data_IF_659212115840
#
_entry.id   IF_659212115840
#
_cell.length_a   1.000
_cell.length_b   1.000
_cell.length_c   1.000
_cell.angle_alpha   90.00
_cell.angle_beta   90.00
_cell.angle_gamma   90.00
#
_symmetry.space_group_name_H-M   'P 1'
#
loop_
_entity.id
_entity.type
_entity.pdbx_description
1 polymer ?
#
# COMPACT_ATOMS: atom_id res chain seq x y z
N UNK A 1 2.24 -14.13 -4.40
CA UNK A 1 0.93 -13.53 -5.54
C UNK A 1 -0.44 -14.10 -4.51
N UNK A 2 0.03 -14.83 -4.36
CA UNK A 2 -1.57 -15.40 -3.89
C UNK A 2 -2.17 -14.96 -3.24
N UNK A 3 -1.93 -14.14 -1.86
CA UNK A 3 -2.87 -13.13 -1.01
C UNK A 3 -3.31 -12.45 -2.26
N UNK A 4 -2.57 -11.44 -3.09
CA UNK A 4 -2.83 -10.55 -3.79
C UNK A 4 -4.37 -11.37 -4.73
N UNK A 5 -4.00 -12.42 -5.35
CA UNK A 5 -5.51 -13.25 -6.15
C UNK A 5 -6.63 -12.97 -5.43
N UNK A 6 -6.38 -13.56 -3.92
CA UNK A 6 -7.44 -13.64 -3.37
C UNK A 6 -8.45 -12.33 -3.01
N UNK A 7 -7.17 -11.65 -2.97
CA UNK A 7 -8.04 -10.20 -2.69
C UNK A 7 -8.76 -9.17 -3.74
N UNK A 8 -8.14 -9.73 -4.93
CA UNK A 8 -8.92 -9.39 -6.43
C UNK A 8 -9.92 -10.13 -6.36
N UNK A 9 -9.95 -11.41 -6.69
CA UNK A 9 -11.22 -12.14 -6.71
C UNK A 9 -12.40 -11.36 -5.68
N UNK A 10 -12.52 -11.39 -4.94
CA UNK A 10 -13.49 -11.05 -3.40
C UNK A 10 -13.35 -9.09 -3.41
N UNK A 11 -12.71 -8.36 -4.50
CA UNK A 11 -13.26 -6.69 -4.10
C UNK A 11 -13.50 -5.72 -5.84
N UNK A 12 -14.40 -5.05 -5.84
CA UNK A 12 -14.79 -4.28 -7.30
C UNK A 12 -13.53 -3.50 -6.84
N UNK A 13 -13.43 -2.86 -5.77
CA UNK A 13 -12.26 -1.65 -5.67
C UNK A 13 -10.92 -1.81 -6.51
N UNK A 14 -10.36 -1.25 -6.58
CA UNK A 14 -8.87 -1.01 -6.89
C UNK A 14 -7.93 -1.23 -6.20
N UNK A 15 -7.01 -2.22 -6.33
CA UNK A 15 -5.89 -2.71 -5.57
C UNK A 15 -4.44 -1.81 -6.02
N UNK A 16 -4.10 -1.14 -5.30
CA UNK A 16 -2.33 -0.53 -5.28
C UNK A 16 -1.64 -1.60 -4.20
N UNK A 17 -0.51 -2.24 -4.77
CA UNK A 17 0.29 -3.63 -3.82
C UNK A 17 1.59 -2.42 -3.41
N UNK A 18 2.05 -2.83 -2.48
CA UNK A 18 3.15 -2.32 -2.22
C UNK A 18 4.14 -3.29 -2.77
N UNK A 19 4.98 -3.45 -3.84
CA UNK A 19 6.00 -3.50 -4.45
C UNK A 19 7.34 -4.25 -4.04
N UNK A 20 7.83 -3.07 -2.96
CA UNK A 20 8.79 -3.31 -2.15
C UNK A 20 9.75 -2.44 -3.23
N UNK A 21 11.06 -2.82 -3.66
CA UNK A 21 11.81 -2.66 -4.53
C UNK A 21 11.48 -2.80 -5.54
N UNK A 22 10.61 -3.56 -6.08
CA UNK A 22 10.93 -4.56 -6.97
C UNK A 22 11.24 -5.64 -7.30
N UNK A 23 11.32 -6.45 -6.13
CA UNK A 23 11.94 -7.88 -5.70
C UNK A 23 13.47 -8.31 -6.35
N UNK A 24 14.22 -7.35 -6.30
CA UNK A 24 15.54 -7.43 -7.64
C UNK A 24 15.98 -6.02 -8.39
N UNK A 25 16.34 -6.73 -9.72
CA UNK A 25 16.28 -5.36 -10.96
C UNK A 25 15.09 -4.62 -11.92
N UNK A 26 15.10 -3.79 -12.96
CA UNK A 26 14.20 -4.23 -13.53
C UNK A 26 13.78 -5.40 -14.37
N UNK A 27 14.29 -5.97 -14.40
CA UNK A 27 14.00 -7.49 -15.36
C UNK A 27 12.69 -8.21 -14.22
N UNK A 28 13.16 -8.07 -12.44
CA UNK A 28 12.48 -8.84 -12.06
C UNK A 28 11.13 -7.48 -11.84
N UNK A 29 11.61 -6.51 -12.35
CA UNK A 29 10.31 -5.64 -11.96
C UNK A 29 9.44 -6.14 -13.17
N UNK A 30 9.68 -5.64 -14.29
CA UNK A 30 8.85 -6.36 -15.32
C UNK A 30 7.80 -7.58 -15.54
N UNK A 31 8.74 -8.56 -15.32
CA UNK A 31 7.68 -9.79 -14.69
C UNK A 31 6.66 -9.99 -13.32
N UNK A 32 7.26 -8.53 -12.31
CA UNK A 32 6.34 -8.50 -11.33
C UNK A 32 4.98 -7.75 -12.22
N UNK A 33 5.35 -6.86 -12.91
CA UNK A 33 3.61 -5.87 -13.01
C UNK A 33 3.23 -6.54 -14.46
N UNK A 34 4.04 -7.28 -15.15
CA UNK A 34 3.38 -8.32 -16.23
C UNK A 34 2.34 -9.25 -15.19
N UNK A 35 2.51 -9.83 -14.45
CA UNK A 35 1.68 -10.58 -13.50
C UNK A 35 0.61 -9.97 -12.55
N UNK A 36 0.94 -8.97 -12.25
CA UNK A 36 0.05 -8.25 -11.62
C UNK A 36 -1.17 -7.73 -12.50
N UNK A 37 -0.61 -7.16 -13.46
CA UNK A 37 -1.82 -6.27 -15.11
C UNK A 37 -2.18 -7.92 -15.05
N UNK A 38 -1.95 -9.64 -15.14
CA UNK A 38 -2.44 -10.59 -15.38
C UNK A 38 -3.76 -11.03 -14.47
N UNK A 39 -3.60 -10.57 -13.18
CA UNK A 39 -3.81 -10.54 -12.01
C UNK A 39 -5.22 -9.36 -11.88
N UNK A 40 -5.64 -8.76 -12.40
CA UNK A 40 -6.51 -7.55 -12.53
C UNK A 40 -6.00 -6.84 -11.26
N UNK A 41 -5.15 -6.78 -10.66
CA UNK A 41 -4.13 -5.43 -9.98
C UNK A 41 -4.11 -4.33 -10.87
N UNK A 42 -5.20 -3.26 -9.94
CA UNK A 42 -4.26 -1.97 -10.46
C UNK A 42 -3.44 -0.71 -10.56
N UNK A 43 -2.71 -1.37 -9.51
CA UNK A 43 -1.38 -0.81 -9.97
C UNK A 43 -0.23 -1.49 -9.07
N UNK A 44 1.15 -0.77 -8.49
CA UNK A 44 2.31 -1.05 -8.16
C UNK A 44 2.78 -0.01 -7.48
N UNK A 45 3.27 -0.08 -6.46
CA UNK A 45 3.95 1.09 -5.49
C UNK A 45 5.66 0.34 -5.73
N UNK A 46 6.61 1.14 -5.77
CA UNK A 46 7.68 0.80 -5.69
C UNK A 46 8.62 1.46 -5.17
N UNK A 47 9.70 1.47 -3.93
CA UNK A 47 10.29 2.19 -3.67
C UNK A 47 11.82 2.19 -4.17
N UNK A 48 12.84 2.87 -3.96
CA UNK A 48 13.97 3.36 -4.14
C UNK A 48 15.25 2.81 -3.45
N UNK A 49 14.79 2.18 -2.42
CA UNK A 49 15.86 1.50 -1.98
C UNK A 49 16.77 0.56 -2.52
N UNK A 50 18.22 -0.15 -2.34
CA UNK A 50 18.53 -0.98 -2.26
C UNK A 50 17.91 -2.51 -1.96
N UNK A 51 17.89 -3.28 -2.59
CA UNK A 51 17.15 -4.65 -2.21
C UNK A 51 17.92 -5.70 -1.15
N UNK A 52 18.21 -6.14 -0.46
CA UNK A 52 16.71 -6.37 0.08
C UNK A 52 16.14 -5.31 0.80
N UNK A 53 14.79 -5.05 0.62
CA UNK A 53 14.22 -3.87 1.32
C UNK A 53 14.52 -3.52 2.88
N UNK A 54 14.56 -2.78 3.39
CA UNK A 54 14.51 -2.26 5.07
C UNK A 54 13.41 -1.72 5.23
N UNK A 55 12.68 -1.87 6.21
CA UNK A 55 11.59 -1.18 6.65
C UNK A 55 12.06 0.01 6.83
N UNK A 56 11.36 1.32 7.04
CA UNK A 56 11.29 2.55 6.74
C UNK A 56 11.66 2.90 8.06
N UNK A 57 10.62 2.27 9.09
CA UNK A 57 11.13 1.79 10.42
C UNK A 57 12.29 1.32 11.45
N UNK A 58 13.33 0.99 10.53
CA UNK A 58 14.40 0.27 10.97
C UNK A 58 15.19 0.52 10.72
N UNK A 59 16.13 0.85 11.72
CA UNK A 59 17.68 1.57 11.74
C UNK A 59 17.65 3.11 11.27
N UNK A 60 18.79 3.72 10.66
CA UNK A 60 19.43 5.04 10.58
C UNK A 60 20.32 5.34 8.88
N UNK A 61 20.06 5.88 8.63
CA UNK A 61 21.53 5.81 6.73
C UNK A 61 20.48 4.74 6.31
N UNK A 62 19.87 4.33 5.78
CA UNK A 62 19.28 3.88 4.28
C UNK A 62 19.80 3.81 2.87
N UNK A 63 20.56 2.97 2.63
CA UNK A 63 21.16 3.17 1.31
C UNK A 63 20.11 3.18 0.09
N UNK A 64 20.25 4.52 -0.76
CA UNK A 64 19.47 4.56 -1.85
C UNK A 64 19.70 3.99 -2.86
N UNK A 65 18.95 3.20 -4.21
CA UNK A 65 19.51 3.28 -5.61
C UNK A 65 19.81 4.75 -6.38
N UNK A 66 20.51 4.31 -6.94
CA UNK A 66 21.05 5.60 -7.85
C UNK A 66 19.35 5.90 -8.55
N UNK A 67 19.45 7.18 -8.86
CA UNK A 67 18.06 8.00 -10.01
C UNK A 67 18.27 7.20 -11.09
N UNK A 68 19.08 7.03 -11.58
CA UNK A 68 19.14 6.23 -12.72
C UNK A 68 18.56 4.59 -12.66
N UNK A 69 19.08 3.93 -12.50
CA UNK A 69 18.56 2.59 -11.76
C UNK A 69 17.05 2.45 -11.37
N UNK A 70 16.88 3.98 -10.56
CA UNK A 70 15.14 3.64 -10.33
C UNK A 70 14.48 3.90 -11.62
N UNK A 71 15.11 5.21 -12.05
CA UNK A 71 14.00 5.00 -13.36
C UNK A 71 14.14 4.41 -14.20
N UNK A 72 15.06 3.50 -14.64
CA UNK A 72 15.18 2.14 -15.20
C UNK A 72 14.28 1.12 -14.96
N UNK A 73 13.96 1.02 -13.46
CA UNK A 73 13.01 0.27 -12.87
C UNK A 73 11.59 0.67 -13.25
N UNK A 74 11.56 2.00 -13.15
CA UNK A 74 9.88 2.81 -13.24
C UNK A 74 9.45 2.63 -15.23
N UNK A 75 10.62 2.96 -15.90
CA UNK A 75 10.66 2.57 -17.25
C UNK A 75 10.29 0.88 -17.70
N UNK A 76 10.85 0.19 -17.36
CA UNK A 76 10.65 -1.06 -17.37
C UNK A 76 9.04 -1.63 -17.11
N UNK A 77 8.77 -1.19 -15.74
CA UNK A 77 7.43 -1.16 -15.36
C UNK A 77 6.31 -0.91 -16.70
N UNK A 78 6.56 0.53 -16.90
CA UNK A 78 5.55 1.08 -17.64
C UNK A 78 5.77 -0.05 -19.14
N UNK A 79 6.61 -0.14 -19.71
CA UNK A 79 6.45 -1.16 -20.60
C UNK A 79 6.68 -2.22 -20.96
N UNK A 80 5.51 -2.98 -19.88
CA UNK A 80 5.90 -4.19 -19.48
C UNK A 80 4.08 -3.96 -19.25
N UNK A 81 3.26 -3.15 -18.69
CA UNK A 81 1.83 -3.41 -18.62
C UNK A 81 0.81 -3.74 -19.37
N UNK A 82 0.35 -4.17 -19.45
CA UNK A 82 -1.03 -5.10 -20.13
C UNK A 82 -1.78 -4.10 -20.15
N UNK A 83 -2.06 -3.29 -19.70
CA UNK A 83 -3.17 -2.22 -19.65
C UNK A 83 -2.63 -1.13 -19.43
N UNK A 84 -2.84 0.27 -20.29
CA UNK A 84 -2.76 1.35 -20.22
C UNK A 84 -3.30 2.29 -18.50
N UNK A 85 -4.13 1.58 -18.10
CA UNK A 85 -4.82 2.19 -16.75
C UNK A 85 -3.75 1.41 -15.63
N UNK A 86 -3.03 0.51 -15.72
CA UNK A 86 -1.95 0.15 -14.81
C UNK A 86 -1.20 1.36 -13.99
N UNK A 87 -1.33 1.58 -13.14
CA UNK A 87 -0.68 2.47 -12.33
C UNK A 87 1.14 2.09 -11.46
N UNK A 88 1.72 2.96 -11.89
CA UNK A 88 3.05 2.49 -10.98
C UNK A 88 3.50 3.90 -10.27
N UNK A 89 3.34 3.54 -9.10
CA UNK A 89 3.39 4.82 -7.85
C UNK A 89 5.09 4.39 -7.53
N UNK A 90 5.89 5.47 -7.73
CA UNK A 90 7.44 5.93 -7.29
C UNK A 90 7.53 6.51 -5.77
N UNK A 91 7.51 5.48 -4.93
CA UNK A 91 8.11 5.74 -3.81
C UNK A 91 9.08 6.63 -3.47
N UNK A 92 9.73 7.73 -3.16
CA UNK A 92 10.63 8.33 -2.57
C UNK A 92 11.06 8.10 -1.14
N UNK A 93 12.00 7.40 -0.63
CA UNK A 93 12.81 7.31 0.64
C UNK A 93 13.82 8.05 0.98
N UNK A 94 13.54 8.89 0.22
CA UNK A 94 15.11 10.27 0.70
C UNK A 94 14.79 10.90 2.13
N UNK A 95 13.77 11.40 2.43
CA UNK A 95 13.60 11.81 3.99
C UNK A 95 13.78 10.87 5.23
N UNK A 96 13.38 9.80 4.17
CA UNK A 96 13.07 8.16 5.44
C UNK A 96 14.57 8.29 6.11
N UNK A 97 15.65 8.42 4.61
CA UNK A 97 16.87 8.23 5.05
C UNK A 97 17.77 9.38 5.31
N UNK A 98 17.13 10.07 5.64
CA UNK A 98 18.24 11.51 5.91
C UNK A 98 18.32 12.05 5.05
N UNK A 99 18.17 12.24 4.17
CA UNK A 99 18.51 12.71 2.86
C UNK A 99 17.36 14.77 3.12
N UNK A 100 18.53 15.32 2.28
CA UNK A 100 17.98 16.70 2.53
C UNK A 100 16.09 16.74 1.94
N UNK A 101 15.32 17.94 1.49
CA UNK A 101 14.21 17.83 0.94
C UNK A 101 14.76 17.94 -0.42
N UNK A 102 15.70 19.09 -0.44
CA UNK A 102 16.14 18.87 -2.15
C UNK A 102 16.55 17.59 -3.04
N UNK A 103 17.10 16.70 -2.37
CA UNK A 103 17.29 15.42 -3.10
C UNK A 103 15.89 14.73 -2.75
N UNK A 104 15.21 14.26 -2.37
CA UNK A 104 13.49 14.26 -2.30
C UNK A 104 12.80 14.96 -4.16
N UNK A 105 12.90 16.18 -3.73
CA UNK A 105 12.28 16.96 -4.63
C UNK A 105 13.02 16.08 -5.98
N UNK A 106 14.30 16.56 -5.94
CA UNK A 106 14.94 15.41 -7.25
C UNK A 106 14.68 14.28 -8.07
N UNK A 107 14.31 13.16 -6.73
CA UNK A 107 14.12 12.26 -7.13
C UNK A 107 12.91 12.01 -7.72
N UNK A 108 11.86 12.52 -6.98
CA UNK A 108 10.49 13.05 -7.60
C UNK A 108 10.03 13.12 -8.69
N UNK A 109 11.09 14.38 -9.46
CA UNK A 109 10.82 14.86 -10.37
C UNK A 109 11.49 14.02 -11.49
N UNK A 110 12.58 13.26 -11.02
CA UNK A 110 13.44 12.27 -12.20
C UNK A 110 12.03 11.09 -12.31
N UNK A 111 11.79 10.46 -11.16
CA UNK A 111 10.46 9.39 -11.21
C UNK A 111 9.77 9.79 -11.99
N UNK A 112 8.50 11.17 -12.08
CA UNK A 112 8.17 11.51 -12.58
C UNK A 112 8.08 11.50 -14.17
N UNK A 113 9.51 12.23 -14.29
CA UNK A 113 9.83 12.33 -15.67
C UNK A 113 10.07 10.85 -16.09
N UNK A 114 10.57 9.68 -15.88
CA UNK A 114 10.60 8.43 -16.39
C UNK A 114 9.19 7.66 -16.39
N UNK A 115 8.18 8.16 -15.78
CA UNK A 115 6.77 7.65 -16.26
C UNK A 115 6.08 7.35 -15.31
N UNK A 116 6.09 7.56 -14.10
CA UNK A 116 5.96 6.90 -13.08
C UNK A 116 4.27 8.00 -13.12
N UNK A 117 3.13 7.35 -12.22
CA UNK A 117 1.64 7.75 -12.64
C UNK A 117 1.45 8.78 -11.26
N UNK A 118 2.25 8.16 -10.13
CA UNK A 118 2.35 8.70 -9.20
C UNK A 118 3.17 8.88 -8.47
N UNK A 119 3.77 10.00 -7.32
CA UNK A 119 4.70 9.76 -6.60
C UNK A 119 4.68 9.94 -5.00
N UNK A 120 4.78 8.76 -4.22
CA UNK A 120 4.51 8.62 -2.87
C UNK A 120 5.70 9.26 -1.93
N UNK A 121 5.45 10.06 -1.42
CA UNK A 121 6.54 11.08 -0.51
C UNK A 121 6.52 10.82 1.31
N UNK A 122 6.85 9.95 1.46
CA UNK A 122 7.29 9.50 2.60
C UNK A 122 8.02 10.16 3.99
N UNK A 123 7.75 10.23 4.82
CA UNK A 123 8.80 10.74 6.49
C UNK A 123 7.99 9.48 7.37
N UNK A 124 9.33 9.78 8.37
CA UNK A 124 8.56 8.94 9.81
C UNK A 124 8.57 10.23 11.01
N UNK A 125 8.64 11.40 10.55
CA UNK A 125 8.07 12.15 11.50
C UNK A 125 7.24 12.60 12.34
N UNK A 126 6.98 12.57 13.79
CA UNK A 126 5.15 12.75 14.15
C UNK A 126 4.39 13.94 13.93
N UNK A 127 5.12 14.21 12.65
CA UNK A 127 3.82 15.75 12.27
C UNK A 127 4.43 15.73 10.53
N UNK A 128 3.63 16.44 10.02
CA UNK A 128 3.06 16.10 8.38
C UNK A 128 4.33 17.21 8.21
N UNK A 129 4.81 17.92 8.91
CA UNK A 129 5.90 19.74 8.65
C UNK A 129 6.60 19.37 7.07
N UNK A 130 7.60 18.20 7.10
CA UNK A 130 8.00 17.73 5.56
C UNK A 130 7.64 17.19 5.02
N UNK A 131 6.30 16.66 4.54
CA UNK A 131 5.34 16.10 4.24
C UNK A 131 4.72 17.75 3.32
N UNK A 132 4.19 18.57 3.72
CA UNK A 132 3.74 19.99 3.81
C UNK A 132 4.40 20.57 2.84
N UNK A 133 5.94 20.16 3.54
CA UNK A 133 6.91 21.28 2.83
C UNK A 133 7.23 20.90 1.26
N UNK A 134 7.20 19.06 1.39
CA UNK A 134 7.46 18.86 0.18
C UNK A 134 6.84 19.12 -1.17
N UNK A 135 4.92 19.14 -0.75
CA UNK A 135 3.90 19.55 -1.52
C UNK A 135 3.79 20.78 -1.92
N UNK A 136 4.57 21.84 -1.10
CA UNK A 136 4.75 23.67 -1.46
C UNK A 136 5.46 23.74 -2.46
N UNK A 137 6.85 22.82 -2.17
CA UNK A 137 7.85 23.06 -3.15
C UNK A 137 7.87 22.55 -4.24
N UNK A 138 7.35 21.37 -4.61
CA UNK A 138 7.11 20.32 -6.18
C UNK A 138 6.25 21.00 -7.11
N UNK A 139 6.43 21.54 -8.18
CA UNK A 139 5.92 22.12 -8.84
C UNK A 139 5.27 21.18 -10.32
N UNK A 140 5.36 19.79 -9.97
CA UNK A 140 4.98 18.87 -10.99
C UNK A 140 3.39 18.46 -11.01
N UNK A 141 2.68 18.58 -11.85
CA UNK A 141 1.54 17.80 -12.07
C UNK A 141 1.29 16.17 -11.63
N UNK A 142 2.48 15.58 -11.49
CA UNK A 142 2.13 14.31 -10.63
C UNK A 142 1.42 13.87 -9.83
N UNK A 143 0.45 13.20 -9.71
CA UNK A 143 0.01 13.38 -8.28
C UNK A 143 0.71 12.74 -6.81
N UNK A 144 0.47 13.23 -5.74
CA UNK A 144 0.99 13.11 -4.35
C UNK A 144 0.32 12.14 -3.79
N UNK A 145 0.90 11.20 -3.03
CA UNK A 145 0.33 9.64 -2.07
C UNK A 145 1.17 9.95 -1.32
N UNK A 146 0.71 9.76 0.31
CA UNK A 146 1.04 10.03 1.39
C UNK A 146 0.60 8.72 1.99
N UNK A 147 1.17 8.50 3.49
CA UNK A 147 1.22 7.45 4.17
C UNK A 147 0.99 8.24 5.97
N UNK A 148 0.21 8.80 6.57
CA UNK A 148 0.57 9.37 7.88
C UNK A 148 0.44 8.37 8.71
N UNK A 149 1.12 7.47 8.47
CA UNK A 149 1.32 6.37 10.09
C UNK A 149 1.80 7.02 11.13
N UNK A 150 2.54 7.57 10.71
CA UNK A 150 3.24 8.12 11.84
C UNK A 150 2.81 9.73 12.61
N UNK A 151 2.67 10.68 11.40
CA UNK A 151 1.94 12.12 11.24
C UNK A 151 0.66 12.24 11.84
N UNK A 152 0.14 11.02 12.21
CA UNK A 152 -1.75 10.42 11.99
C UNK A 152 -2.31 12.04 12.51
N UNK A 153 -1.62 12.88 13.51
CA UNK A 153 -2.40 13.69 14.34
C UNK A 153 -2.64 14.76 13.43
N UNK A 154 -1.77 14.90 12.23
CA UNK A 154 -1.75 15.94 11.45
C UNK A 154 -3.52 15.69 10.58
N UNK A 155 -4.30 16.54 10.55
CA UNK A 155 -5.56 16.94 10.19
C UNK A 155 -5.54 16.30 8.40
N UNK A 156 -6.72 15.53 8.11
CA UNK A 156 -6.75 15.21 6.55
C UNK A 156 -6.74 16.42 5.37
N UNK A 157 -7.98 17.69 6.39
CA UNK A 157 -7.76 18.56 5.38
C UNK A 157 -6.65 19.29 5.23
N UNK A 158 -5.94 19.35 6.22
CA UNK A 158 -4.45 20.31 5.85
C UNK A 158 -3.53 19.53 4.45
N UNK A 159 -3.69 17.93 4.37
CA UNK A 159 -3.14 17.37 3.12
C UNK A 159 -3.97 17.92 2.14
N UNK A 160 -5.50 18.20 1.96
CA UNK A 160 -6.47 18.36 1.05
C UNK A 160 -5.68 19.70 0.64
N UNK A 161 -5.10 20.68 0.98
CA UNK A 161 -5.13 22.13 0.92
C UNK A 161 -3.84 22.13 0.53
N UNK A 162 -2.56 21.12 0.61
CA UNK A 162 -1.68 21.41 -0.35
C UNK A 162 -1.58 20.27 -1.55
N UNK A 163 -2.94 19.96 -1.84
CA UNK A 163 -2.92 19.43 -3.37
C UNK A 163 -2.50 17.63 -2.72
N UNK A 164 -2.50 17.15 -1.79
CA UNK A 164 -1.91 15.84 -1.47
C UNK A 164 -3.63 14.91 -2.23
N UNK A 165 -3.16 14.13 -3.39
CA UNK A 165 -4.05 12.91 -3.99
C UNK A 165 -4.70 12.22 -3.49
N UNK A 166 -3.99 10.96 -2.79
CA UNK A 166 -3.98 9.70 -1.96
C UNK A 166 -3.15 9.65 -0.71
N UNK A 167 -4.32 9.01 0.04
CA UNK A 167 -3.87 9.16 1.36
C UNK A 167 -3.95 7.55 1.94
N UNK A 168 -3.16 6.61 2.31
CA UNK A 168 -3.11 5.37 2.41
C UNK A 168 -3.03 5.32 3.98
N UNK A 169 -3.82 4.30 4.27
CA UNK A 169 -3.53 3.77 5.82
C UNK A 169 -3.24 2.71 6.26
N UNK A 170 -2.14 2.77 6.19
CA UNK A 170 -1.06 1.34 5.31
C UNK A 170 -1.66 0.21 6.08
N UNK A 171 -1.54 0.16 7.98
CA UNK A 171 -1.69 -1.02 8.70
C UNK A 171 -2.44 -1.06 10.00
N UNK A 172 -3.42 -0.51 9.92
CA UNK A 172 -4.75 0.25 10.82
C UNK A 172 -5.69 -1.11 10.93
N UNK A 173 -6.15 -1.56 10.18
CA UNK A 173 -7.00 -3.14 9.92
C UNK A 173 -6.06 -4.28 10.95
N UNK A 174 -4.56 -4.27 10.13
CA UNK A 174 -4.01 -5.19 10.72
C UNK A 174 -3.67 -5.21 12.45
N UNK A 175 -3.09 -3.81 13.21
CA UNK A 175 -2.99 -3.40 13.77
C UNK A 175 -4.55 -3.60 15.34
N UNK A 176 -5.70 -3.64 14.33
CA UNK A 176 -6.76 -3.55 15.25
C UNK A 176 -6.86 -4.96 15.74
N UNK A 177 -6.97 -5.60 14.17
CA UNK A 177 -7.08 -7.48 14.67
C UNK A 177 -6.28 -7.91 15.17
N UNK A 178 -5.28 -7.29 15.70
CA UNK A 178 -4.14 -7.68 16.38
C UNK A 178 -4.41 -7.57 18.17
N UNK A 179 -4.69 -6.63 18.10
CA UNK A 179 -5.81 -5.75 19.87
C UNK A 179 -6.94 -6.69 20.13
N UNK A 180 -7.85 -6.74 18.94
CA UNK A 180 -9.20 -7.77 19.53
C UNK A 180 -9.12 -8.86 19.55
N UNK A 181 -7.91 -10.12 18.95
CA UNK A 181 -7.44 -11.04 19.39
C UNK A 181 -6.93 -11.57 20.38
N UNK A 182 -5.97 -10.65 20.52
CA UNK A 182 -5.51 -10.56 22.28
C UNK A 182 -6.19 -10.50 23.34
N UNK A 183 -7.08 -9.21 23.03
CA UNK A 183 -8.44 -8.99 24.14
C UNK A 183 -9.36 -10.37 24.23
N UNK A 184 -9.79 -11.09 23.25
CA UNK A 184 -10.47 -11.87 23.32
C UNK A 184 -9.85 -13.34 23.71
N UNK A 185 -9.00 -13.93 23.49
CA UNK A 185 -8.10 -14.74 23.87
C UNK A 185 -7.92 -14.64 25.29
N UNK A 186 -7.58 -13.47 25.96
CA UNK A 186 -7.12 -13.52 27.02
C UNK A 186 -8.51 -13.81 28.02
N UNK A 187 -9.45 -13.15 27.58
CA UNK A 187 -10.87 -13.20 28.22
C UNK A 187 -11.29 -14.72 28.22
N UNK A 188 -11.06 -15.75 26.89
CA UNK A 188 -11.71 -16.94 26.86
C UNK A 188 -11.03 -17.66 28.49
N UNK A 189 -9.64 -17.59 28.05
CA UNK A 189 -8.55 -18.23 29.03
C UNK A 189 -9.04 -18.16 30.55
N UNK A 190 -9.17 -16.73 30.87
CA UNK A 190 -9.46 -16.52 32.39
C UNK A 190 -10.86 -17.25 32.85
N UNK A 191 -11.87 -16.57 32.07
CA UNK A 191 -13.22 -17.35 32.19
C UNK A 191 -13.46 -18.95 31.90
N UNK A 192 -12.47 -19.37 31.12
CA UNK A 192 -13.12 -20.79 30.31
C UNK A 192 -14.43 -20.72 29.84
N UNK A 193 -14.89 -19.81 29.30
CA UNK A 193 -15.95 -19.77 28.20
C UNK A 193 -15.76 -18.33 27.42
N UNK A 194 -16.63 -18.20 26.58
CA UNK A 194 -16.89 -17.74 25.60
C UNK A 194 -18.15 -16.70 26.16
N UNK A 195 -19.28 -17.04 26.69
CA UNK A 195 -20.01 -16.46 27.00
C UNK A 195 -20.13 -14.57 27.00
N UNK A 196 -19.18 -14.25 27.91
CA UNK A 196 -18.75 -12.81 28.39
C UNK A 196 -18.76 -12.13 26.53
N UNK A 197 -18.04 -12.76 25.93
CA UNK A 197 -17.34 -12.33 24.49
C UNK A 197 -17.99 -12.02 23.33
N UNK A 198 -19.78 -12.97 23.27
CA UNK A 198 -20.41 -12.98 22.39
C UNK A 198 -20.94 -11.96 22.03
N UNK A 199 -21.06 -10.82 22.65
CA UNK A 199 -21.93 -9.42 22.31
C UNK A 199 -20.73 -8.47 21.59
N UNK A 200 -19.36 -9.09 21.84
CA UNK A 200 -18.69 -7.93 21.31
C UNK A 200 -17.42 -8.32 20.06
N UNK A 201 -17.80 -9.57 19.31
CA UNK A 201 -17.32 -9.96 17.74
C UNK A 201 -18.22 -10.30 17.01
N UNK A 202 -18.32 -10.25 15.80
CA UNK A 202 -18.93 -10.09 14.77
C UNK A 202 -19.63 -11.75 15.09
N UNK A 203 -21.02 -11.82 14.54
CA UNK A 203 -21.94 -12.95 14.58
C UNK A 203 -21.74 -13.77 13.45
N UNK A 204 -22.36 -15.01 14.00
CA UNK A 204 -22.09 -16.26 12.78
C UNK A 204 -22.76 -15.37 11.52
N UNK A 205 -23.83 -14.97 11.52
CA UNK A 205 -24.51 -14.81 10.41
C UNK A 205 -23.65 -13.93 9.90
N UNK A 206 -22.37 -12.86 10.54
CA UNK A 206 -22.02 -12.09 9.66
C UNK A 206 -20.96 -12.54 8.88
N UNK A 207 -20.62 -13.57 9.69
CA UNK A 207 -19.17 -14.27 9.23
C UNK A 207 -19.59 -14.88 7.87
N UNK A 208 -21.09 -16.01 7.95
CA UNK A 208 -21.68 -16.33 6.47
C UNK A 208 -21.89 -15.78 5.64
N UNK A 209 -22.21 -14.32 5.64
CA UNK A 209 -22.27 -13.08 4.76
C UNK A 209 -21.14 -12.52 4.18
N UNK A 210 -20.22 -12.81 4.40
CA UNK A 210 -18.43 -12.15 4.07
C UNK A 210 -18.17 -13.71 3.34
N UNK A 211 -18.46 -14.57 3.83
CA UNK A 211 -17.98 -15.87 3.29
C UNK A 211 -18.63 -16.08 1.93
N UNK A 212 -19.58 -15.62 1.96
CA UNK A 212 -21.01 -15.25 0.59
C UNK A 212 -21.80 -17.13 0.64
N UNK A 213 -21.35 -17.85 2.21
CA UNK A 213 -22.16 -19.26 1.70
C UNK A 213 -23.97 -19.05 1.73
N UNK A 214 -24.55 -17.82 1.67
CA UNK A 214 -25.76 -17.85 1.12
C UNK A 214 -25.73 -18.00 -0.49
N UNK A 215 -24.41 -17.39 -1.05
CA UNK A 215 -24.52 -17.88 -2.57
C UNK A 215 -24.84 -19.00 -3.09
N UNK A 216 -23.61 -20.20 -2.10
CA UNK A 216 -23.40 -21.23 -2.44
C UNK A 216 -24.88 -21.82 -2.53
N UNK A 217 -25.85 -21.65 -1.58
CA UNK A 217 -26.97 -22.14 -1.27
C UNK A 217 -28.02 -22.05 -2.31
N UNK A 218 -27.94 -20.95 -2.96
CA UNK A 218 -28.70 -20.17 -4.14
C UNK A 218 -28.12 -21.05 -5.13
N UNK A 219 -26.78 -20.98 -5.48
CA UNK A 219 -26.49 -22.42 -6.54
C UNK A 219 -26.95 -23.55 -6.80
N UNK A 220 -27.11 -23.77 -4.65
CA UNK A 220 -27.16 -25.67 -5.38
C UNK A 220 -28.72 -25.53 -5.44
N UNK A 221 -29.56 -24.60 -5.12
CA UNK A 221 -31.19 -24.72 -5.56
C UNK A 221 -31.03 -24.74 -7.02
N UNK A 222 -30.67 -23.74 -7.89
CA UNK A 222 -30.49 -23.83 -9.17
C UNK A 222 -29.93 -25.05 -9.83
N UNK A 223 -28.95 -25.44 -9.63
CA UNK A 223 -28.01 -26.05 -10.32
C UNK A 223 -27.78 -27.73 -9.98
N UNK A 224 -28.23 -28.22 -8.75
CA UNK A 224 -28.73 -29.01 -8.13
C UNK A 224 -30.00 -29.88 -8.38
N UNK A 225 -30.61 -30.15 -9.51
CA UNK A 225 -31.80 -30.56 -9.30
C UNK A 225 -32.04 -31.71 -8.97
N UNK A 226 -32.65 -31.72 -7.84
CA UNK A 226 -33.33 -33.13 -6.76
C UNK A 226 -33.93 -34.21 -7.72
#
# INVERSE_FOLDING_TARGET
MDVVDFMVDNTAIPILLDGDTGFGNFNNVRRLVKKLSQRGVAGVCLEDKLFPKINSFIGAGQDLASISEFCGKIQAAKDSQLDSDFCVVARVEALISGCPMEEALKRADAYASAGADAVLIHSKQSDGAEIMDFCRQWQNDCPIVIVPTKYYNTATDAFREVGVSTVIWANHSLRASIAAMRAITRNIRQHNSVAQIEREIASLDDVFKLTNEYEVQLAEQKYLTL
#
